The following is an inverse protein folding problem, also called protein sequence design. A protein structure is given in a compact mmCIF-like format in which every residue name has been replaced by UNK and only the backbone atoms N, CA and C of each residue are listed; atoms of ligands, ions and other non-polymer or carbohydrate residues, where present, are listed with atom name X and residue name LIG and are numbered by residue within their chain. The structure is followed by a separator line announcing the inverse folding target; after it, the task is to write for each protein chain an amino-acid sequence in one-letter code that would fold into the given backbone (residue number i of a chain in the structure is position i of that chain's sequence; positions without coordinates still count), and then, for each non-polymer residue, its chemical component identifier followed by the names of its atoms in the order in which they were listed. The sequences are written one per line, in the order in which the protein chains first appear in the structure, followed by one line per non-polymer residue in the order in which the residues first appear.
data_IF_833816846927
#
_entry.id   IF_833816846927
#
_cell.length_a   1.000
_cell.length_b   1.000
_cell.length_c   1.000
_cell.angle_alpha   90.00
_cell.angle_beta   90.00
_cell.angle_gamma   90.00
#
_symmetry.space_group_name_H-M   'P 1'
#
loop_
_entity.id
_entity.type
_entity.pdbx_description
1 polymer ?
#
# COMPACT_ATOMS: atom_id res chain seq x y z
N UNK A 1 69.20 -20.08 4.11
CA UNK A 1 68.42 -19.99 2.80
C UNK A 1 66.85 -20.16 3.31
N UNK A 2 66.24 -19.15 3.48
CA UNK A 2 64.97 -18.98 3.67
C UNK A 2 64.38 -18.01 2.64
N UNK A 3 63.49 -18.37 1.48
CA UNK A 3 63.05 -17.46 1.02
C UNK A 3 61.46 -16.78 1.37
N UNK A 4 61.33 -14.90 0.84
CA UNK A 4 60.70 -14.66 1.53
C UNK A 4 59.35 -14.48 1.18
N UNK A 5 59.05 -13.80 2.77
CA UNK A 5 57.03 -13.90 2.61
C UNK A 5 56.75 -12.50 2.04
N UNK A 6 55.96 -12.75 1.05
CA UNK A 6 55.36 -11.53 0.28
C UNK A 6 54.28 -10.79 1.11
N UNK A 7 54.24 -9.72 1.56
CA UNK A 7 53.19 -9.06 2.17
C UNK A 7 52.45 -8.94 1.23
N UNK A 8 51.03 -9.44 0.77
CA UNK A 8 50.13 -9.27 0.53
C UNK A 8 49.01 -7.73 1.52
N UNK A 9 49.54 -7.05 0.20
CA UNK A 9 48.61 -5.66 1.01
C UNK A 9 47.02 -6.05 0.85
N UNK A 10 46.67 -5.81 1.60
CA UNK A 10 44.93 -6.05 1.25
C UNK A 10 44.24 -4.77 1.21
N UNK A 11 44.32 -4.19 -0.03
CA UNK A 11 44.07 -2.99 -0.47
C UNK A 11 42.07 -3.18 0.51
N UNK A 12 42.01 -3.04 1.41
CA UNK A 12 40.46 -2.10 2.48
C UNK A 12 40.60 -1.48 1.69
N UNK A 13 39.44 -1.88 0.21
CA UNK A 13 38.25 -0.87 0.11
C UNK A 13 37.56 -0.17 1.28
N UNK A 14 37.19 0.95 1.30
CA UNK A 14 36.25 1.96 2.62
C UNK A 14 35.83 1.61 1.55
N UNK A 15 34.48 0.66 1.66
CA UNK A 15 32.97 1.02 1.17
C UNK A 15 32.24 1.91 2.62
N UNK A 16 32.30 3.29 2.33
CA UNK A 16 31.93 4.44 3.12
C UNK A 16 30.21 4.60 2.89
N UNK A 17 30.57 4.67 1.11
CA UNK A 17 29.05 5.45 1.04
C UNK A 17 28.37 4.83 0.13
N UNK A 18 28.90 3.89 -0.66
CA UNK A 18 27.94 3.10 -1.43
C UNK A 18 26.68 2.25 -1.30
N UNK A 19 26.72 2.12 0.09
CA UNK A 19 25.84 1.34 0.69
C UNK A 19 24.27 2.28 0.87
N UNK A 20 24.49 3.44 1.12
CA UNK A 20 23.72 4.74 1.38
C UNK A 20 22.55 4.76 0.19
N UNK A 21 23.66 4.77 -1.02
CA UNK A 21 22.94 5.59 -1.96
C UNK A 21 22.25 3.87 -2.68
N UNK A 22 22.67 2.88 -2.62
CA UNK A 22 22.17 1.78 -3.15
C UNK A 22 20.86 1.10 -2.40
N UNK A 23 20.60 1.64 -1.06
CA UNK A 23 19.41 1.35 0.08
C UNK A 23 18.58 2.22 -0.37
N UNK A 24 19.26 3.51 -1.08
CA UNK A 24 17.96 4.65 -0.92
C UNK A 24 17.33 4.60 -2.40
N UNK A 25 18.31 4.18 -3.91
CA UNK A 25 17.64 3.92 -4.43
C UNK A 25 16.65 2.24 -5.07
N UNK A 26 17.04 1.35 -3.79
CA UNK A 26 16.13 0.33 -3.84
C UNK A 26 15.19 0.14 -3.31
N UNK A 27 14.88 1.13 -2.03
CA UNK A 27 13.85 1.96 -1.56
C UNK A 27 12.85 2.65 -2.38
N UNK A 28 13.07 3.78 -3.52
CA UNK A 28 12.56 4.09 -3.83
C UNK A 28 12.22 3.46 -5.24
N UNK A 29 12.80 2.20 -5.91
CA UNK A 29 12.15 1.22 -6.66
C UNK A 29 11.33 0.33 -6.28
N UNK A 30 11.63 -0.32 -4.77
CA UNK A 30 10.70 -0.88 -3.87
C UNK A 30 8.92 0.04 -3.79
N UNK A 31 9.05 1.47 -3.68
CA UNK A 31 7.84 2.21 -3.61
C UNK A 31 7.23 1.92 -4.50
N UNK A 32 7.57 2.45 -5.61
CA UNK A 32 7.41 2.45 -7.23
C UNK A 32 6.51 1.15 -7.83
N UNK A 33 7.51 0.08 -7.61
CA UNK A 33 6.70 -0.91 -7.75
C UNK A 33 5.26 -1.55 -6.98
N UNK A 34 5.49 -1.01 -6.03
CA UNK A 34 4.04 -1.33 -4.85
C UNK A 34 3.24 -0.48 -4.90
N UNK A 35 3.26 0.98 -5.72
CA UNK A 35 2.04 1.98 -6.34
C UNK A 35 1.44 1.65 -6.96
N UNK A 36 2.33 1.08 -8.35
CA UNK A 36 2.18 0.19 -9.41
C UNK A 36 1.12 -1.47 -9.30
N UNK A 37 1.41 -1.72 -8.47
CA UNK A 37 0.94 -3.20 -7.43
C UNK A 37 -0.55 -2.69 -6.63
N UNK A 38 -0.45 -1.70 -6.18
CA UNK A 38 -1.65 -0.98 -5.76
C UNK A 38 -2.75 -0.81 -6.41
N UNK A 39 -2.48 -0.02 -7.06
CA UNK A 39 -2.51 0.40 -8.47
C UNK A 39 -3.71 -0.58 -9.38
N UNK A 40 -2.97 -1.32 -9.76
CA UNK A 40 -3.63 -2.92 -10.34
C UNK A 40 -4.67 -3.58 -9.62
N UNK A 41 -4.30 -3.58 -8.62
CA UNK A 41 -5.18 -4.19 -7.13
C UNK A 41 -6.51 -3.45 -6.82
N UNK A 42 -6.31 -2.41 -7.12
CA UNK A 42 -7.70 -1.52 -7.15
C UNK A 42 -8.44 -1.61 -8.24
N UNK A 43 -8.12 -1.41 -9.32
CA UNK A 43 -8.53 -2.05 -10.70
C UNK A 43 -9.46 -3.04 -10.58
N UNK A 44 -8.70 -4.30 -10.29
CA UNK A 44 -9.33 -5.33 -9.96
C UNK A 44 -10.54 -5.16 -8.94
N UNK A 45 -10.25 -5.04 -7.95
CA UNK A 45 -11.30 -4.79 -6.93
C UNK A 45 -12.46 -3.81 -7.46
N UNK A 46 -12.21 -3.29 -8.04
CA UNK A 46 -13.49 -2.30 -8.71
C UNK A 46 -13.81 -3.13 -9.59
N UNK A 47 -13.51 -3.95 -10.84
CA UNK A 47 -13.71 -4.49 -11.43
C UNK A 47 -14.80 -5.64 -11.28
N UNK A 48 -14.40 -6.31 -10.07
CA UNK A 48 -15.00 -7.53 -9.42
C UNK A 48 -16.11 -6.69 -9.24
N UNK A 49 -16.42 -5.89 -7.74
CA UNK A 49 -17.24 -5.05 -7.24
C UNK A 49 -18.50 -4.97 -7.96
N UNK A 50 -17.74 -3.91 -9.14
CA UNK A 50 -18.46 -3.65 -10.46
C UNK A 50 -19.71 -5.14 -10.72
N UNK A 51 -18.79 -6.10 -11.07
CA UNK A 51 -19.77 -7.22 -11.85
C UNK A 51 -20.39 -7.49 -10.87
N UNK A 52 -20.43 -7.28 -9.44
CA UNK A 52 -20.81 -9.22 -8.35
C UNK A 52 -22.41 -7.51 -7.91
N UNK A 53 -22.18 -6.08 -7.63
CA UNK A 53 -23.08 -5.59 -7.61
C UNK A 53 -23.69 -4.79 -8.51
N UNK A 54 -22.92 -4.61 -9.55
CA UNK A 54 -23.14 -3.11 -10.72
C UNK A 54 -22.89 -2.03 -10.35
N UNK A 55 -22.36 -1.87 -9.34
CA UNK A 55 -22.03 -0.43 -9.27
C UNK A 55 -20.63 -0.47 -7.99
N UNK A 56 -19.70 0.39 -7.53
CA UNK A 56 -18.60 0.62 -6.97
C UNK A 56 -18.69 1.51 -5.99
N UNK A 57 -20.06 1.80 -5.46
CA UNK A 57 -20.53 2.60 -4.25
C UNK A 57 -19.99 2.53 -2.92
N UNK A 58 -19.65 3.44 -2.09
CA UNK A 58 -19.16 3.38 -0.98
C UNK A 58 -17.80 2.96 -1.15
N UNK A 59 -17.21 2.19 -2.40
CA UNK A 59 -15.32 2.00 -2.18
C UNK A 59 -14.56 2.61 -1.20
N UNK A 60 -15.36 4.13 -1.80
CA UNK A 60 -13.83 5.26 -1.18
C UNK A 60 -13.96 5.28 0.52
N UNK A 61 -15.33 5.06 0.94
CA UNK A 61 -15.79 5.20 2.34
C UNK A 61 -14.73 4.36 3.50
N UNK A 62 -14.29 3.16 3.61
CA UNK A 62 -13.58 2.94 4.04
C UNK A 62 -12.10 3.73 4.17
N UNK A 63 -11.43 3.84 3.25
CA UNK A 63 -10.15 5.12 2.90
C UNK A 63 -10.74 6.34 3.64
N UNK A 64 -11.73 6.71 2.67
CA UNK A 64 -11.88 8.09 3.50
C UNK A 64 -12.08 8.19 5.47
N UNK A 65 -12.48 7.24 6.14
CA UNK A 65 -12.53 6.94 7.33
C UNK A 65 -10.88 6.66 7.96
N UNK A 66 -10.41 6.09 7.39
CA UNK A 66 -9.03 5.76 7.59
C UNK A 66 -7.99 6.77 7.69
N UNK A 67 -8.22 7.82 6.88
CA UNK A 67 -7.40 8.88 6.36
C UNK A 67 -8.40 9.93 7.69
N UNK A 68 -9.25 9.92 7.82
CA UNK A 68 -10.18 10.78 8.71
C UNK A 68 -9.46 10.42 10.57
N UNK A 69 -9.62 8.96 10.80
CA UNK A 69 -9.18 8.31 11.98
C UNK A 69 -6.92 9.00 12.13
N UNK A 70 -6.97 8.58 11.08
CA UNK A 70 -5.42 9.23 10.96
C UNK A 70 -5.36 10.90 11.54
N UNK A 71 -5.94 11.65 10.75
CA UNK A 71 -5.81 13.17 10.68
C UNK A 71 -6.13 13.63 12.89
N UNK A 72 -7.62 12.52 13.08
CA UNK A 72 -7.38 12.98 14.62
C UNK A 72 -7.09 12.43 15.80
N UNK A 73 -6.44 11.36 15.74
CA UNK A 73 -5.94 11.12 16.41
C UNK A 73 -3.82 10.89 16.56
N UNK A 74 -3.40 11.64 15.37
CA UNK A 74 -1.90 11.84 15.27
C UNK A 74 -1.25 11.19 15.56
N UNK A 75 -1.44 9.45 15.00
CA UNK A 75 -0.08 8.76 15.61
C UNK A 75 -0.14 7.41 14.60
N UNK A 76 0.73 6.85 15.17
CA UNK A 76 1.35 5.57 14.23
C UNK A 76 -0.17 5.56 13.56
N UNK A 77 -0.30 5.13 11.91
CA UNK A 77 -0.82 4.56 11.29
C UNK A 77 -1.22 3.22 11.47
N UNK A 78 -2.49 2.46 11.53
CA UNK A 78 -2.35 1.20 11.58
C UNK A 78 -1.76 0.30 10.74
N UNK A 79 -1.24 -0.79 11.11
CA UNK A 79 -0.07 -1.68 10.58
C UNK A 79 -0.55 -1.93 9.27
N UNK A 80 -1.97 -1.90 8.73
CA UNK A 80 -2.56 -2.09 7.55
C UNK A 80 -1.60 -0.99 6.40
N UNK A 81 -2.03 0.33 7.26
CA UNK A 81 -1.76 1.68 6.12
C UNK A 81 -0.28 1.91 6.26
N UNK A 82 0.40 0.91 7.00
CA UNK A 82 2.25 1.06 7.20
C UNK A 82 2.63 0.26 5.42
N UNK A 83 2.03 -0.94 5.56
CA UNK A 83 1.94 -1.39 3.98
C UNK A 83 1.79 -1.17 3.00
N UNK A 84 0.22 -0.63 3.13
CA UNK A 84 -0.67 -0.29 2.03
C UNK A 84 -1.50 1.23 1.82
N UNK A 85 -0.08 1.89 1.76
CA UNK A 85 -0.42 3.86 2.26
C UNK A 85 -1.71 3.85 1.46
N UNK A 86 -2.30 4.66 2.10
CA UNK A 86 -3.42 5.80 1.87
C UNK A 86 -3.05 6.85 0.79
N UNK A 87 -3.47 6.65 -0.62
CA UNK A 87 -2.89 7.97 -0.81
C UNK A 87 -4.12 8.59 -1.83
N UNK A 88 -4.26 10.01 -1.75
CA UNK A 88 -5.13 11.13 -2.76
C UNK A 88 -5.85 9.96 -3.75
N UNK A 89 -4.79 9.91 -4.93
CA UNK A 89 -4.86 9.13 -5.85
C UNK A 89 -6.00 8.22 -5.68
N UNK A 90 -5.91 6.96 -4.49
CA UNK A 90 -6.55 5.46 -4.51
C UNK A 90 -7.89 6.06 -4.27
N UNK A 91 -8.18 7.01 -3.45
CA UNK A 91 -9.73 7.55 -3.03
C UNK A 91 -10.25 8.16 -4.63
N UNK A 92 -9.41 8.95 -5.09
CA UNK A 92 -9.96 9.95 -6.25
C UNK A 92 -10.16 8.33 -7.09
N UNK A 93 -9.58 7.39 -7.64
CA UNK A 93 -9.71 6.76 -8.57
C UNK A 93 -11.25 6.05 -8.30
N UNK A 94 -11.36 5.73 -6.39
CA UNK A 94 -12.85 4.94 -5.90
C UNK A 94 -13.89 5.81 -6.10
N UNK A 95 -13.93 7.20 -6.32
CA UNK A 95 -14.82 8.06 -6.14
C UNK A 95 -15.11 8.13 -7.61
N UNK A 96 -14.04 8.06 -8.46
CA UNK A 96 -14.77 8.20 -10.20
C UNK A 96 -15.28 6.75 -10.84
N UNK A 97 -14.66 5.36 -9.81
CA UNK A 97 -15.76 4.58 -10.10
C UNK A 97 -17.20 4.35 -9.62
N UNK A 98 -16.93 5.20 -8.71
CA UNK A 98 -18.50 5.62 -8.61
C UNK A 98 -19.26 6.75 -8.62
N UNK A 99 -18.77 6.88 -9.85
CA UNK A 99 -19.98 8.44 -10.12
C UNK A 99 -21.39 7.86 -10.66
N UNK A 100 -21.10 7.00 -11.13
CA UNK A 100 -22.30 6.84 -11.96
C UNK A 100 -23.16 6.21 -10.72
N UNK A 101 -22.88 5.52 -9.45
CA UNK A 101 -23.77 5.10 -8.27
C UNK A 101 -24.95 6.02 -8.29
N UNK A 102 -25.93 5.99 -7.77
CA UNK A 102 -27.01 6.15 -7.27
C UNK A 102 -27.37 5.13 -6.32
N UNK A 103 -27.63 5.82 -4.88
CA UNK A 103 -27.62 5.60 -3.68
C UNK A 103 -29.19 5.11 -3.37
N UNK A 104 -29.83 5.54 -3.98
CA UNK A 104 -31.61 5.62 -4.19
C UNK A 104 -32.15 4.51 -4.86
N UNK A 105 -31.55 4.21 -5.97
CA UNK A 105 -31.59 2.73 -6.77
C UNK A 105 -30.60 1.64 -6.31
N UNK A 106 -29.86 1.88 -6.05
CA UNK A 106 -28.51 0.67 -5.58
C UNK A 106 -27.90 1.14 -4.05
N UNK A 107 -28.80 0.66 -3.17
CA UNK A 107 -28.15 0.68 -1.65
C UNK A 107 -27.51 -0.24 -1.55
N UNK A 108 -26.46 0.20 -0.72
CA UNK A 108 -25.82 -1.08 0.13
C UNK A 108 -26.14 -1.52 0.40
N UNK A 109 -25.79 -3.00 0.58
CA UNK A 109 -26.46 -3.57 1.47
C UNK A 109 -25.03 -3.80 2.77
N UNK A 110 -26.16 -3.94 3.94
CA UNK A 110 -25.50 -4.47 5.43
C UNK A 110 -24.74 -5.79 5.48
N UNK A 111 -23.58 -6.16 5.49
CA UNK A 111 -22.78 -6.93 5.18
C UNK A 111 -22.93 -7.64 7.05
N UNK A 112 -23.81 -8.92 6.62
CA UNK A 112 -24.00 -9.97 7.51
C UNK A 112 -22.80 -10.91 7.68
N UNK A 113 -22.06 -9.72 9.45
CA UNK A 113 -20.95 -10.79 10.14
C UNK A 113 -21.51 -12.14 10.73
N UNK A 114 -21.06 -13.22 10.32
CA UNK A 114 -21.60 -14.58 11.60
C UNK A 114 -21.40 -14.21 12.92
N UNK A 115 -22.04 -14.11 13.91
CA UNK A 115 -22.52 -13.90 15.09
C UNK A 115 -21.16 -15.09 15.60
N UNK A 116 -20.00 -14.82 16.34
CA UNK A 116 -19.24 -15.40 16.95
C UNK A 116 -20.23 -16.27 17.58
N UNK A 117 -19.30 -17.84 18.26
CA UNK A 117 -19.88 -18.51 18.94
C UNK A 117 -20.28 -18.26 20.65
N UNK A 118 -21.28 -18.39 21.27
CA UNK A 118 -21.58 -17.89 22.34
C UNK A 118 -20.54 -18.68 23.68
N UNK A 119 -19.92 -17.78 23.93
CA UNK A 119 -18.65 -18.32 25.10
C UNK A 119 -18.98 -19.01 26.33
#
# INVERSE_FOLDING_TARGET
RHPGRRASAFCRIRTGNAGSLSTAFATVVQRGYSRQAETLADGHAIAAVKKLYGHAGGGASVFETFAAYHTEHGGEAPSLLSTHPLDAERIERLRQAAADWDPVRQPLRPLALPMPPPQ
#
